data_IF_097228042687
#
_entry.id   IF_097228042687
#
_cell.length_a   1.000
_cell.length_b   1.000
_cell.length_c   1.000
_cell.angle_alpha   90.00
_cell.angle_beta   90.00
_cell.angle_gamma   90.00
#
_symmetry.space_group_name_H-M   'P 1'
#
loop_
_entity.id
_entity.type
_entity.pdbx_description
1 polymer ?
#
# COMPACT_ATOMS: atom_id res chain seq x y z
N UNK A 1 4.35 35.39 -9.62
CA UNK A 1 3.39 34.06 -9.63
C UNK A 1 4.07 32.67 -9.14
N UNK A 2 4.61 32.14 -8.31
CA UNK A 2 5.78 31.16 -8.32
C UNK A 2 4.20 29.63 -8.79
N UNK A 3 4.70 29.20 -9.87
CA UNK A 3 3.64 27.50 -10.20
C UNK A 3 4.94 26.91 -9.71
N UNK A 4 4.55 26.77 -8.45
CA UNK A 4 5.34 25.43 -7.67
C UNK A 4 4.70 24.11 -8.37
N UNK A 5 5.60 23.86 -9.15
CA UNK A 5 5.73 22.86 -9.89
C UNK A 5 5.67 21.76 -8.84
N UNK A 6 4.33 21.31 -8.86
CA UNK A 6 4.28 19.60 -8.53
C UNK A 6 5.54 18.48 -8.11
N UNK A 7 6.16 18.67 -8.03
CA UNK A 7 6.92 17.70 -7.95
C UNK A 7 6.32 15.76 -8.30
N UNK A 8 6.68 15.32 -9.46
CA UNK A 8 5.75 13.51 -9.20
C UNK A 8 6.11 12.69 -8.24
N UNK A 9 6.94 12.97 -6.71
CA UNK A 9 6.96 12.21 -6.00
C UNK A 9 5.71 12.58 -4.79
N UNK A 10 5.77 13.97 -5.23
CA UNK A 10 4.78 14.33 -3.85
C UNK A 10 3.04 13.98 -4.90
N UNK A 11 2.86 13.83 -6.31
CA UNK A 11 1.53 13.60 -6.86
C UNK A 11 1.46 11.75 -6.30
N UNK A 12 3.00 10.96 -6.53
CA UNK A 12 2.61 10.19 -6.53
C UNK A 12 2.18 9.23 -4.72
N UNK A 13 3.32 10.03 -3.85
CA UNK A 13 3.31 10.16 -2.06
C UNK A 13 1.59 9.76 -1.70
N UNK A 14 0.62 10.99 -2.60
CA UNK A 14 -0.45 11.52 -2.29
C UNK A 14 -1.39 10.19 -2.84
N UNK A 15 -1.06 9.86 -3.78
CA UNK A 15 -1.86 8.66 -4.92
C UNK A 15 -1.58 7.44 -3.57
N UNK A 16 -0.27 6.82 -3.99
CA UNK A 16 -0.64 5.89 -2.79
C UNK A 16 -1.03 5.93 -1.51
N UNK A 17 -0.83 6.95 -0.87
CA UNK A 17 -1.87 7.39 0.17
C UNK A 17 -3.23 7.18 0.39
N UNK A 18 -3.71 7.75 -0.80
CA UNK A 18 -5.15 7.21 -1.42
C UNK A 18 -6.18 6.37 -1.37
N UNK A 19 -4.66 5.27 -2.07
CA UNK A 19 -4.89 3.96 -2.03
C UNK A 19 -5.11 3.24 -0.97
N UNK A 20 -4.07 3.16 0.09
CA UNK A 20 -3.92 2.97 1.61
C UNK A 20 -5.43 3.09 2.06
N UNK A 21 -5.80 4.31 2.23
CA UNK A 21 -7.12 4.71 2.55
C UNK A 21 -8.04 3.63 2.04
N UNK A 22 -8.10 3.92 0.57
CA UNK A 22 -9.45 2.87 0.57
C UNK A 22 -9.21 1.54 0.99
N UNK A 23 -7.94 1.03 0.29
CA UNK A 23 -7.95 0.01 0.73
C UNK A 23 -7.79 -0.38 2.93
N UNK A 24 -8.04 0.31 3.25
CA UNK A 24 -7.89 0.55 4.46
C UNK A 24 -9.99 0.45 5.06
N UNK A 25 -10.51 1.32 4.07
CA UNK A 25 -11.73 1.69 4.87
C UNK A 25 -12.56 0.41 4.17
N UNK A 26 -11.93 -0.04 2.84
CA UNK A 26 -12.97 -1.57 2.46
C UNK A 26 -12.38 -2.86 3.49
N UNK A 27 -11.75 -2.90 4.04
CA UNK A 27 -11.70 -3.76 5.10
C UNK A 27 -11.85 -3.47 6.61
N UNK A 28 -12.33 -2.25 6.93
CA UNK A 28 -12.82 -1.90 7.75
C UNK A 28 -14.58 -2.28 8.10
N UNK A 29 -14.48 -1.93 6.19
CA UNK A 29 -16.28 -1.56 6.07
C UNK A 29 -16.93 -3.28 6.20
N UNK A 30 -15.99 -4.17 5.77
CA UNK A 30 -16.43 -5.73 5.36
C UNK A 30 -17.27 -5.36 4.11
N UNK A 31 -16.62 -4.20 3.38
CA UNK A 31 -16.96 -4.29 1.58
C UNK A 31 -16.23 -5.66 1.13
N UNK A 32 -16.60 -6.92 1.07
CA UNK A 32 -16.38 -7.91 -0.04
C UNK A 32 -15.94 -7.41 -1.03
N UNK A 33 -14.79 -7.94 -2.00
CA UNK A 33 -14.50 -7.25 -3.64
C UNK A 33 -13.08 -7.21 -3.19
N UNK A 34 -12.37 -7.77 -2.19
CA UNK A 34 -10.74 -7.45 -2.32
C UNK A 34 -10.70 -8.81 -2.09
N UNK A 35 -9.76 -10.22 -2.58
CA UNK A 35 -9.15 -11.27 -2.38
C UNK A 35 -8.71 -11.56 -1.29
N UNK A 36 -8.32 -10.90 -0.61
CA UNK A 36 -7.35 -10.66 0.34
C UNK A 36 -8.66 -10.71 1.75
N UNK A 37 -9.85 -10.00 1.91
CA UNK A 37 -10.57 -10.07 3.06
C UNK A 37 -11.21 -11.10 2.62
N UNK A 38 -11.63 -11.87 1.82
CA UNK A 38 -12.64 -13.02 1.33
C UNK A 38 -11.82 -14.32 2.21
N UNK A 39 -10.74 -14.24 2.39
CA UNK A 39 -10.08 -15.53 3.14
C UNK A 39 -9.71 -15.49 4.53
N UNK A 40 -9.73 -13.84 5.19
CA UNK A 40 -9.19 -13.84 6.16
C UNK A 40 -10.65 -13.59 7.19
N UNK A 41 -10.17 -13.63 8.71
CA UNK A 41 -11.07 -13.58 9.98
C UNK A 41 -11.69 -12.36 9.81
N UNK A 42 -12.86 -12.20 10.25
CA UNK A 42 -13.25 -10.73 10.04
C UNK A 42 -12.45 -10.22 10.83
N UNK A 43 -12.07 -10.03 12.45
CA UNK A 43 -11.46 -9.56 13.26
C UNK A 43 -9.75 -9.34 12.63
N UNK A 44 -9.29 -9.71 11.92
CA UNK A 44 -8.32 -9.90 11.40
C UNK A 44 -8.60 -8.87 10.03
N UNK A 45 -9.14 -8.93 9.18
CA UNK A 45 -9.57 -8.08 8.17
C UNK A 45 -9.57 -6.77 8.62
N UNK A 46 -10.29 -6.07 9.70
CA UNK A 46 -10.67 -4.92 10.31
C UNK A 46 -9.18 -4.74 11.01
N UNK A 47 -8.47 -5.56 11.59
CA UNK A 47 -7.04 -4.68 12.06
C UNK A 47 -6.38 -4.38 10.69
N UNK A 48 -6.10 -5.40 9.92
CA UNK A 48 -5.30 -4.99 8.52
C UNK A 48 -5.86 -3.51 8.16
N UNK A 49 -7.07 -3.76 7.90
CA UNK A 49 -7.86 -2.55 7.14
C UNK A 49 -7.16 -1.41 8.06
N UNK A 50 -7.88 -0.84 9.40
CA UNK A 50 -7.22 -0.13 9.94
C UNK A 50 -5.56 0.19 10.04
N UNK A 51 -4.46 -0.70 9.96
CA UNK A 51 -2.99 -0.69 9.87
C UNK A 51 -3.07 0.08 8.43
N UNK A 52 -4.05 -0.52 7.36
CA UNK A 52 -3.56 0.32 6.11
C UNK A 52 -3.79 1.76 5.81
N UNK A 53 -5.50 2.06 6.64
CA UNK A 53 -5.96 3.43 6.60
C UNK A 53 -4.79 4.28 7.44
N UNK A 54 -4.40 3.89 8.58
CA UNK A 54 -3.27 4.74 9.48
C UNK A 54 -2.13 5.23 8.55
N UNK A 55 -1.79 4.41 8.10
CA UNK A 55 -0.53 4.32 7.53
C UNK A 55 -0.54 5.17 5.86
N UNK A 56 -1.90 4.95 5.18
CA UNK A 56 -2.26 5.64 3.92
C UNK A 56 -2.56 7.62 4.53
N UNK A 57 -3.22 7.68 5.86
CA UNK A 57 -2.84 8.78 6.59
C UNK A 57 -1.84 9.28 6.64
N UNK A 58 -0.97 8.33 7.43
CA UNK A 58 0.37 9.05 7.66
C UNK A 58 1.06 8.94 6.57
N UNK A 59 0.79 8.67 5.17
CA UNK A 59 1.57 9.30 4.10
C UNK A 59 1.07 10.43 3.36
N UNK A 60 -0.42 10.32 3.43
CA UNK A 60 -0.76 12.12 3.37
C UNK A 60 -0.38 13.42 3.93
N UNK A 61 -1.00 13.38 5.43
CA UNK A 61 -1.28 14.18 6.31
C UNK A 61 -0.07 15.08 6.71
N UNK A 62 1.27 14.49 6.42
CA UNK A 62 2.01 15.37 7.12
C UNK A 62 2.81 16.11 5.73
N UNK A 63 2.38 15.92 4.61
CA UNK A 63 2.35 16.54 3.33
C UNK A 63 1.78 17.83 2.94
N UNK A 64 0.74 18.21 4.14
CA UNK A 64 -0.05 19.86 3.89
C UNK A 64 -0.07 20.28 5.54
N UNK A 65 0.39 19.30 6.58
CA UNK A 65 0.96 19.82 8.01
C UNK A 65 2.56 19.63 8.35
N UNK A 66 2.92 20.77 8.49
CA UNK A 66 4.30 20.70 8.61
C UNK A 66 4.94 20.50 9.86
N UNK A 67 4.12 20.06 11.09
CA UNK A 67 4.70 19.45 12.47
C UNK A 67 4.72 18.00 12.50
N UNK A 68 4.86 17.16 11.34
CA UNK A 68 4.74 15.72 11.73
C UNK A 68 6.55 15.17 12.17
N UNK A 69 7.12 14.78 12.86
CA UNK A 69 8.45 14.22 13.27
C UNK A 69 8.75 13.20 11.67
N UNK A 70 9.53 13.29 10.82
CA UNK A 70 10.09 12.37 10.08
C UNK A 70 10.72 11.32 10.10
N UNK A 71 10.67 10.85 11.65
CA UNK A 71 10.53 9.04 11.80
C UNK A 71 9.12 8.66 11.72
N UNK A 72 8.08 9.44 12.04
CA UNK A 72 6.62 8.60 11.94
C UNK A 72 6.45 8.99 10.28
N UNK A 73 6.73 9.62 9.24
CA UNK A 73 6.27 9.19 8.07
C UNK A 73 7.35 8.43 7.43
N UNK A 74 8.46 7.86 8.14
CA UNK A 74 9.05 6.88 7.83
C UNK A 74 8.53 5.69 8.60
N UNK A 75 8.55 5.43 9.04
CA UNK A 75 7.65 4.31 10.00
C UNK A 75 6.44 4.20 9.05
N UNK A 76 5.77 5.00 8.91
CA UNK A 76 4.02 4.31 8.04
C UNK A 76 4.74 4.17 6.92
N UNK A 77 5.66 4.68 6.13
CA UNK A 77 6.25 4.20 4.51
C UNK A 77 6.42 2.54 4.44
N UNK A 78 7.54 2.25 5.52
CA UNK A 78 7.89 0.92 6.16
C UNK A 78 6.72 -0.20 6.04
N UNK A 79 5.73 0.33 6.98
CA UNK A 79 4.21 -0.35 7.24
C UNK A 79 3.40 -0.82 5.98
N UNK A 80 3.56 0.34 4.87
CA UNK A 80 2.60 0.50 3.71
C UNK A 80 3.84 -0.89 2.99
N UNK A 81 5.06 -0.66 3.02
CA UNK A 81 6.04 -1.62 2.31
C UNK A 81 5.69 -2.80 2.88
N UNK A 82 6.13 -2.82 3.77
CA UNK A 82 5.69 -4.35 4.51
C UNK A 82 4.27 -5.43 4.10
N UNK A 83 3.26 -4.30 4.49
CA UNK A 83 2.07 -5.09 4.56
C UNK A 83 1.64 -5.25 2.68
N UNK A 84 1.93 -4.16 1.96
CA UNK A 84 1.80 -4.58 0.66
C UNK A 84 2.49 -5.81 0.16
N UNK A 85 3.87 -6.08 0.56
CA UNK A 85 4.44 -7.38 0.45
C UNK A 85 3.43 -8.61 0.58
N UNK A 86 3.20 -8.60 2.06
CA UNK A 86 2.53 -9.23 2.53
C UNK A 86 1.29 -9.82 1.98
N UNK A 87 0.64 -8.83 1.15
CA UNK A 87 -0.43 -8.65 -0.06
C UNK A 87 -0.08 -9.17 -0.85
N UNK A 88 0.83 -9.29 -1.48
CA UNK A 88 1.40 -9.60 -2.84
C UNK A 88 1.40 -11.45 -2.47
N UNK A 89 2.17 -11.87 -1.29
CA UNK A 89 2.34 -13.28 -0.94
C UNK A 89 0.72 -13.81 -0.94
N UNK A 90 -0.40 -13.55 -0.25
CA UNK A 90 -1.11 -13.98 0.36
C UNK A 90 -2.41 -13.67 -1.15
N UNK A 91 -2.56 -13.13 -1.61
CA UNK A 91 -3.20 -12.58 -2.92
C UNK A 91 -2.85 -13.24 -4.05
N UNK A 92 -1.18 -13.37 -4.76
CA UNK A 92 -1.27 -13.68 -6.25
C UNK A 92 -0.54 -15.20 -5.53
N UNK A 93 0.42 -15.70 -4.36
CA UNK A 93 0.90 -16.83 -4.30
C UNK A 93 0.06 -17.69 -3.34
N UNK A 94 -0.75 -17.08 -2.44
CA UNK A 94 -1.07 -18.67 -1.14
C UNK A 94 -2.54 -18.98 -2.16
N UNK A 95 -3.16 -17.80 -2.49
CA UNK A 95 -4.78 -17.80 -2.74
C UNK A 95 -4.83 -17.83 -4.85
N UNK A 96 -4.04 -17.10 -5.28
CA UNK A 96 -3.45 -17.22 -6.90
C UNK A 96 -3.60 -18.06 -7.24
N UNK A 97 -2.68 -19.22 -6.84
CA UNK A 97 -1.74 -20.47 -7.72
C UNK A 97 -3.03 -21.23 -7.09
N UNK A 98 -4.05 -21.08 -6.03
CA UNK A 98 -4.91 -22.40 -5.71
C UNK A 98 -6.04 -22.68 -6.71
N UNK A 99 -6.54 -21.56 -7.65
CA UNK A 99 -7.37 -21.09 -8.82
C UNK A 99 -6.63 -21.36 -9.86
N UNK A 100 -5.34 -21.53 -10.33
CA UNK A 100 -5.25 -21.25 -12.03
C UNK A 100 -5.05 -22.77 -12.65
N UNK A 101 -6.00 -23.01 -13.18
CA UNK A 101 -6.27 -23.38 -14.08
C UNK A 101 -5.45 -22.96 -15.67
N UNK A 102 -5.76 -24.20 -16.48
CA UNK A 102 -4.69 -23.62 -17.78
C UNK A 102 -5.00 -22.40 -18.80
N UNK A 103 -6.28 -21.96 -18.25
CA UNK A 103 -6.89 -20.86 -19.00
C UNK A 103 -6.66 -19.51 -18.31
N UNK A 104 -6.53 -19.68 -16.74
CA UNK A 104 -6.55 -18.24 -15.96
C UNK A 104 -5.10 -18.00 -15.36
N UNK A 105 -4.04 -18.76 -16.00
CA UNK A 105 -2.71 -18.33 -15.96
C UNK A 105 -2.01 -16.73 -16.46
N UNK A 106 -2.86 -16.29 -17.16
CA UNK A 106 -2.95 -15.16 -17.99
C UNK A 106 -4.04 -14.16 -17.07
N UNK A 107 -4.31 -14.08 -15.87
CA UNK A 107 -5.16 -13.18 -16.02
C UNK A 107 -4.41 -13.32 -14.22
N UNK A 108 -4.04 -14.43 -13.57
CA UNK A 108 -3.31 -14.07 -12.66
C UNK A 108 -2.06 -13.45 -12.66
N UNK A 109 -1.32 -13.25 -13.79
CA UNK A 109 -0.13 -12.65 -13.99
C UNK A 109 -0.35 -11.29 -14.08
N UNK A 110 -1.52 -11.42 -14.95
CA UNK A 110 -1.65 -9.17 -15.28
C UNK A 110 -1.98 -9.26 -13.52
N UNK A 111 -2.58 -9.67 -12.99
CA UNK A 111 -3.36 -9.19 -11.43
C UNK A 111 -2.04 -9.10 -10.64
N UNK A 112 -0.95 -9.95 -11.09
CA UNK A 112 0.44 -10.16 -10.00
C UNK A 112 0.92 -8.81 -10.59
N UNK A 113 1.38 -8.80 -12.01
CA UNK A 113 1.78 -7.25 -12.55
C UNK A 113 1.89 -5.89 -12.25
N UNK A 114 0.21 -6.19 -11.76
CA UNK A 114 -0.90 -4.46 -11.15
C UNK A 114 -0.09 -4.53 -9.59
N UNK A 115 -0.02 -5.64 -9.12
CA UNK A 115 0.48 -5.48 -7.84
C UNK A 115 1.83 -5.33 -7.48
N UNK A 116 2.73 -5.40 -8.48
CA UNK A 116 3.95 -5.30 -8.58
C UNK A 116 4.55 -3.86 -8.96
N UNK A 117 3.65 -3.26 -9.93
CA UNK A 117 3.68 -1.98 -10.37
C UNK A 117 3.26 -1.03 -9.02
N UNK A 118 1.80 -1.37 -8.29
CA UNK A 118 1.60 -0.84 -6.73
C UNK A 118 3.00 -1.03 -6.06
N UNK A 119 3.70 -1.88 -5.88
CA UNK A 119 4.75 -2.47 -5.51
C UNK A 119 5.94 -1.11 -5.06
N UNK A 120 6.58 -1.25 -6.89
CA UNK A 120 7.36 -0.27 -7.43
C UNK A 120 6.92 1.20 -6.84
N UNK A 121 5.22 1.76 -6.83
CA UNK A 121 5.00 2.81 -6.35
C UNK A 121 5.25 3.07 -5.12
N UNK A 122 5.57 2.20 -4.10
CA UNK A 122 5.44 2.15 -2.75
C UNK A 122 6.44 2.08 -2.51
N UNK A 123 7.91 1.40 -2.90
CA UNK A 123 8.85 1.33 -3.26
C UNK A 123 9.43 2.92 -3.56
N UNK A 124 9.32 3.50 -4.24
CA UNK A 124 9.55 5.18 -4.93
C UNK A 124 9.15 5.74 -3.95
N UNK A 125 8.26 5.79 -2.92
CA UNK A 125 7.96 6.60 -1.73
C UNK A 125 8.57 6.28 -1.01
N UNK A 126 9.01 4.85 -0.44
CA UNK A 126 9.65 4.47 0.37
C UNK A 126 11.12 4.43 0.58
N UNK A 127 11.78 4.60 -0.45
CA UNK A 127 12.88 4.09 -0.69
C UNK A 127 13.69 5.73 -0.59
N UNK A 128 13.58 7.33 -0.36
CA UNK A 128 14.06 8.13 0.48
C UNK A 128 14.00 7.94 1.79
N UNK A 129 12.82 6.95 2.46
CA UNK A 129 13.07 7.40 3.66
C UNK A 129 13.95 5.86 4.45
N UNK A 130 14.55 4.73 3.88
CA UNK A 130 15.12 3.49 3.91
C UNK A 130 16.44 4.30 3.55
N UNK A 131 17.12 5.11 2.62
CA UNK A 131 18.58 5.45 2.28
C UNK A 131 19.00 6.00 3.55
N UNK A 132 18.42 6.72 4.44
CA UNK A 132 18.59 7.59 5.48
C UNK A 132 19.05 6.93 6.69
N UNK A 133 18.47 5.11 6.41
CA UNK A 133 19.18 4.29 7.68
C UNK A 133 20.90 4.01 7.60
N UNK A 134 21.39 3.86 6.57
CA UNK A 134 22.29 3.33 6.01
C UNK A 134 23.80 4.64 6.35
N UNK A 135 23.27 5.65 6.25
CA UNK A 135 24.79 6.76 6.56
C UNK A 135 24.28 7.33 8.30
N UNK A 136 24.27 6.48 9.16
CA UNK A 136 24.22 6.99 10.20
C UNK A 136 25.69 6.25 10.87
#
# INVERSE_FOLDING_TARGET
MATSKLSGDFILRILVGILFVVIGIEGIGGFGGNAIYDELDEVFEIIVGVVLLVAGLLLIVPSFIGGIKGSFVKISTLVVLVAWIIFIILDDFVYGLKGVNGDEWFLWIEDLVYHLLILSCVYKVAAPAVKKLGNK
#
